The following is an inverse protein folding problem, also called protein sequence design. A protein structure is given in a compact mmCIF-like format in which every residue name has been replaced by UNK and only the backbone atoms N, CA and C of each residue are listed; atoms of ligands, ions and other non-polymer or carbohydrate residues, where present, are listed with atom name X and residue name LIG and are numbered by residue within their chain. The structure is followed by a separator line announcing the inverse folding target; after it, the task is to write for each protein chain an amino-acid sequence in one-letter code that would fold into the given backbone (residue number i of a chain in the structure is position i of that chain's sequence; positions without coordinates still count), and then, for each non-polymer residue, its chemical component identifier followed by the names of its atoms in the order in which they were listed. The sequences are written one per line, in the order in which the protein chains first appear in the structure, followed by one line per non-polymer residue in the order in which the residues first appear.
data_IF_653006983897
#
_entry.id   IF_653006983897
#
_cell.length_a   1.000
_cell.length_b   1.000
_cell.length_c   1.000
_cell.angle_alpha   90.00
_cell.angle_beta   90.00
_cell.angle_gamma   90.00
#
_symmetry.space_group_name_H-M   'P 1'
#
loop_
_entity.id
_entity.type
_entity.pdbx_description
1 polymer ?
#
# COMPACT_ATOMS: atom_id res chain seq x y z
N UNK A 1 19.59 26.99 -17.21
CA UNK A 1 18.62 25.02 -16.94
C UNK A 1 19.71 24.65 -16.01
N UNK A 2 19.88 24.15 -14.86
CA UNK A 2 20.46 24.20 -13.52
C UNK A 2 20.95 22.46 -14.47
N UNK A 3 22.59 22.27 -14.21
CA UNK A 3 23.04 21.11 -14.59
C UNK A 3 22.61 19.91 -13.40
N UNK A 4 21.62 20.22 -12.69
CA UNK A 4 20.91 19.31 -12.10
C UNK A 4 19.16 18.93 -12.58
N UNK A 5 19.25 19.65 -12.94
CA UNK A 5 18.00 19.85 -13.73
C UNK A 5 18.05 18.99 -15.00
N UNK A 6 19.10 19.04 -15.97
CA UNK A 6 19.53 18.66 -16.73
C UNK A 6 19.84 16.46 -16.45
N UNK A 7 20.73 16.41 -15.37
CA UNK A 7 21.20 15.30 -14.72
C UNK A 7 19.85 14.39 -14.22
N UNK A 8 18.98 15.13 -13.65
CA UNK A 8 17.44 14.56 -13.34
C UNK A 8 16.88 14.13 -14.80
N UNK A 9 16.48 14.78 -15.20
CA UNK A 9 16.23 14.61 -16.54
C UNK A 9 16.51 13.47 -17.37
N UNK A 10 18.06 13.76 -17.43
CA UNK A 10 18.44 12.48 -18.22
C UNK A 10 18.32 11.06 -17.37
N UNK A 11 18.51 11.13 -16.31
CA UNK A 11 18.09 9.85 -15.12
C UNK A 11 16.22 9.06 -15.32
N UNK A 12 15.94 10.26 -15.53
CA UNK A 12 14.51 10.05 -15.58
C UNK A 12 14.21 9.47 -16.59
N UNK A 13 14.24 10.02 -18.01
CA UNK A 13 14.64 9.33 -19.03
C UNK A 13 15.25 8.45 -19.52
N UNK A 14 16.32 7.98 -18.96
CA UNK A 14 16.86 6.97 -19.11
C UNK A 14 16.56 5.18 -18.35
N UNK A 15 16.22 5.55 -17.41
CA UNK A 15 15.59 4.41 -16.37
C UNK A 15 13.95 4.26 -16.80
N UNK A 16 13.21 5.17 -16.99
CA UNK A 16 11.95 4.94 -17.38
C UNK A 16 11.20 4.57 -18.80
N UNK A 17 12.25 4.58 -19.67
CA UNK A 17 12.03 4.46 -21.01
C UNK A 17 11.18 6.00 -21.82
N UNK A 18 10.93 6.90 -20.60
CA UNK A 18 10.30 8.03 -20.81
C UNK A 18 10.68 8.77 -21.81
N UNK A 19 11.66 8.64 -22.72
CA UNK A 19 11.99 9.07 -24.38
C UNK A 19 10.72 8.77 -25.36
N UNK A 20 10.02 7.55 -24.83
CA UNK A 20 8.84 7.70 -26.04
C UNK A 20 7.07 8.01 -25.48
N UNK A 21 7.32 8.44 -24.37
CA UNK A 21 6.55 9.50 -23.73
C UNK A 21 6.46 10.85 -23.72
N UNK A 22 7.96 11.70 -23.71
CA UNK A 22 8.40 12.89 -23.85
C UNK A 22 8.23 13.33 -25.07
N UNK A 23 8.48 12.46 -26.34
CA UNK A 23 8.39 12.75 -27.59
C UNK A 23 7.20 12.04 -28.53
N UNK A 24 6.36 10.91 -28.11
CA UNK A 24 5.06 10.62 -28.76
C UNK A 24 4.44 10.92 -28.74
N UNK A 25 4.05 12.19 -27.86
CA UNK A 25 2.53 13.43 -27.96
C UNK A 25 3.21 14.20 -28.64
N UNK A 26 1.71 14.95 -29.43
CA UNK A 26 2.42 15.69 -30.56
C UNK A 26 1.85 17.07 -29.71
N UNK A 27 2.74 18.07 -30.02
CA UNK A 27 2.77 19.87 -29.09
C UNK A 27 1.25 20.47 -28.59
N UNK A 28 0.09 19.99 -28.95
CA UNK A 28 -0.96 20.20 -28.61
C UNK A 28 -1.77 19.57 -27.54
N UNK A 29 -1.08 18.38 -26.91
CA UNK A 29 -1.90 17.97 -25.61
C UNK A 29 -0.97 18.24 -24.48
N UNK A 30 -1.74 18.79 -23.21
CA UNK A 30 -1.67 18.37 -21.76
C UNK A 30 -1.45 17.26 -21.66
N UNK A 31 -0.12 16.93 -20.83
CA UNK A 31 -0.20 15.31 -20.23
C UNK A 31 0.25 15.32 -18.72
N UNK A 32 -0.05 14.60 -17.89
CA UNK A 32 0.26 14.67 -16.17
C UNK A 32 0.81 13.59 -16.23
N UNK A 33 2.30 13.31 -15.57
CA UNK A 33 2.03 11.59 -15.20
C UNK A 33 3.29 11.82 -13.52
N UNK A 34 2.25 11.07 -12.94
CA UNK A 34 3.48 11.12 -11.58
C UNK A 34 4.78 9.91 -11.60
N UNK A 35 5.60 10.26 -11.54
CA UNK A 35 7.02 9.08 -11.86
C UNK A 35 7.89 9.14 -10.05
N UNK A 36 7.93 7.84 -9.93
CA UNK A 36 9.02 7.53 -8.99
C UNK A 36 10.22 7.60 -9.54
N UNK A 37 11.20 8.21 -8.85
CA UNK A 37 12.67 8.17 -9.01
C UNK A 37 13.27 6.85 -8.16
N UNK A 38 13.70 5.67 -8.60
CA UNK A 38 14.59 5.01 -7.60
C UNK A 38 15.32 5.30 -6.82
N UNK A 39 16.62 6.02 -7.60
CA UNK A 39 17.94 6.32 -7.13
C UNK A 39 17.37 7.49 -6.25
N UNK A 40 16.48 8.07 -6.31
CA UNK A 40 16.55 9.64 -5.31
C UNK A 40 15.07 9.03 -4.31
N UNK A 41 15.01 8.43 -4.17
CA UNK A 41 13.41 7.55 -3.44
C UNK A 41 12.89 9.30 -3.44
N UNK A 42 12.27 9.39 -4.67
CA UNK A 42 11.52 10.92 -4.72
C UNK A 42 10.35 10.48 -5.64
N UNK A 43 9.44 11.57 -5.67
CA UNK A 43 7.97 11.68 -6.96
C UNK A 43 8.62 13.04 -7.36
N UNK A 44 8.08 12.85 -8.45
CA UNK A 44 7.53 13.63 -9.06
C UNK A 44 6.78 13.88 -10.08
N UNK A 45 5.76 15.09 -9.91
CA UNK A 45 4.60 14.99 -11.06
C UNK A 45 4.87 15.86 -12.65
N UNK A 46 4.91 15.41 -13.47
CA UNK A 46 5.56 16.08 -14.82
C UNK A 46 4.69 16.19 -15.58
N UNK A 47 4.75 17.51 -16.15
CA UNK A 47 3.73 18.44 -16.35
C UNK A 47 4.06 18.66 -17.88
N UNK A 48 3.34 18.38 -18.96
CA UNK A 48 4.27 18.87 -20.27
C UNK A 48 2.89 19.71 -20.80
N UNK A 49 3.43 20.78 -21.15
CA UNK A 49 2.61 21.67 -22.13
C UNK A 49 3.59 22.01 -24.00
N UNK A 50 2.57 21.99 -24.62
CA UNK A 50 3.02 22.25 -25.69
C UNK A 50 2.47 23.91 -26.19
N UNK A 51 3.86 24.47 -26.46
CA UNK A 51 3.81 26.14 -26.38
C UNK A 51 4.33 27.27 -27.89
N UNK A 52 3.35 27.04 -28.42
CA UNK A 52 4.20 28.38 -29.79
C UNK A 52 5.47 29.04 -28.89
N UNK A 53 6.82 29.43 -29.34
CA UNK A 53 7.82 30.47 -29.05
C UNK A 53 7.13 31.48 -30.00
N UNK A 54 8.21 32.91 -29.41
CA UNK A 54 8.40 33.94 -30.15
C UNK A 54 8.68 34.04 -31.81
N UNK A 55 9.48 32.96 -31.99
CA UNK A 55 10.02 32.78 -33.91
C UNK A 55 8.86 31.67 -34.61
N UNK A 56 7.72 31.24 -33.89
CA UNK A 56 6.45 30.62 -34.17
C UNK A 56 6.74 29.11 -34.12
N UNK A 57 8.08 28.58 -33.72
CA UNK A 57 8.66 27.25 -33.44
C UNK A 57 7.98 26.29 -32.50
N UNK A 58 7.49 25.58 -32.70
CA UNK A 58 6.85 24.61 -31.58
C UNK A 58 7.17 24.01 -30.46
N UNK A 59 7.89 24.28 -29.32
CA UNK A 59 8.63 23.65 -28.10
C UNK A 59 7.30 23.34 -27.38
N UNK A 60 8.01 22.21 -26.43
CA UNK A 60 7.51 21.57 -25.47
C UNK A 60 8.05 22.12 -24.10
N UNK A 61 7.32 22.72 -23.43
CA UNK A 61 7.64 23.28 -21.96
C UNK A 61 7.30 22.08 -20.93
N UNK A 62 8.04 21.51 -20.36
CA UNK A 62 8.14 20.46 -19.20
C UNK A 62 8.65 20.75 -17.82
N UNK A 63 7.85 20.78 -17.03
CA UNK A 63 7.95 20.98 -15.58
C UNK A 63 7.71 20.35 -14.67
N UNK A 64 9.04 19.76 -13.60
CA UNK A 64 8.63 18.94 -12.72
C UNK A 64 8.75 19.34 -11.21
N UNK A 65 7.42 19.31 -10.53
CA UNK A 65 6.96 19.10 -9.53
C UNK A 65 7.95 18.06 -8.09
N UNK A 66 8.64 18.35 -7.39
CA UNK A 66 8.57 17.42 -6.35
C UNK A 66 7.75 17.34 -5.35
N UNK A 67 7.16 15.84 -5.49
CA UNK A 67 5.50 15.37 -4.76
C UNK A 67 5.94 14.84 -3.57
N UNK A 68 7.29 14.36 -3.01
CA UNK A 68 7.87 12.96 -2.19
C UNK A 68 6.91 13.08 -0.89
N UNK A 69 6.83 14.70 -0.54
CA UNK A 69 6.51 14.93 0.72
C UNK A 69 5.18 14.97 1.03
N UNK A 70 4.60 15.01 -0.32
CA UNK A 70 2.93 15.24 -0.35
C UNK A 70 2.43 13.60 -0.23
N UNK A 71 3.64 12.64 -1.50
CA UNK A 71 3.03 10.99 -1.42
C UNK A 71 3.05 10.78 -0.01
N UNK A 72 4.77 11.31 0.92
CA UNK A 72 4.73 10.40 2.00
C UNK A 72 3.68 10.71 3.09
N UNK A 73 2.96 11.75 3.22
CA UNK A 73 2.01 12.24 3.72
C UNK A 73 0.85 11.82 3.59
N UNK A 74 0.35 11.08 2.71
CA UNK A 74 -0.89 10.65 2.32
C UNK A 74 -0.56 9.05 2.65
N UNK A 75 0.49 8.45 2.19
CA UNK A 75 0.98 6.88 2.65
C UNK A 75 0.73 7.07 4.33
N UNK A 76 1.42 8.00 5.10
CA UNK A 76 1.54 8.45 6.38
C UNK A 76 -0.39 8.34 7.07
N UNK A 77 -0.97 9.00 6.22
CA UNK A 77 -2.53 9.21 6.95
C UNK A 77 -2.98 7.87 6.33
N UNK A 78 -3.07 7.17 5.00
CA UNK A 78 -3.67 5.58 4.70
C UNK A 78 -3.03 4.97 5.72
N UNK A 79 -1.74 4.74 5.96
CA UNK A 79 -1.36 4.17 6.82
C UNK A 79 -2.00 4.10 8.74
N UNK A 80 -2.31 4.98 9.16
CA UNK A 80 -2.61 5.37 10.41
C UNK A 80 -4.32 5.37 10.19
N UNK A 81 -5.18 5.40 9.00
CA UNK A 81 -6.86 4.93 8.96
C UNK A 81 -6.64 3.89 8.91
N UNK A 82 -5.73 2.86 8.60
CA UNK A 82 -6.27 1.28 8.30
C UNK A 82 -5.21 0.44 9.06
N UNK A 83 -4.03 0.96 9.41
CA UNK A 83 -3.49 -0.30 10.35
C UNK A 83 -3.85 0.36 11.91
N UNK A 84 -3.45 -0.75 13.00
CA UNK A 84 -3.30 -1.01 14.44
C UNK A 84 -2.17 -0.34 14.82
N UNK A 85 -2.01 0.35 15.65
CA UNK A 85 -0.81 1.47 15.74
C UNK A 85 -0.08 0.62 16.42
N UNK A 86 -0.24 -0.55 17.16
CA UNK A 86 0.63 -1.33 18.43
C UNK A 86 0.98 -2.61 17.59
N UNK A 87 0.54 -2.87 16.47
CA UNK A 87 0.71 -4.72 15.98
C UNK A 87 1.00 -4.16 14.88
N UNK A 88 0.85 -2.79 13.57
CA UNK A 88 0.56 -2.81 12.32
C UNK A 88 -0.09 -3.46 11.49
N UNK A 89 -0.57 -4.46 12.24
CA UNK A 89 -2.04 -5.39 11.70
C UNK A 89 -2.97 -4.05 11.10
N UNK A 90 -3.60 -5.02 10.12
CA UNK A 90 -4.87 -3.73 9.62
C UNK A 90 -5.89 -3.97 10.77
N UNK A 91 -6.69 -2.71 10.85
CA UNK A 91 -7.57 -2.40 11.85
C UNK A 91 -9.09 -2.68 11.14
N UNK A 92 -9.51 -2.76 11.99
CA UNK A 92 -11.09 -3.05 12.43
C UNK A 92 -11.66 -2.07 10.98
N UNK A 93 -11.50 -1.39 10.71
CA UNK A 93 -12.13 -0.96 9.68
C UNK A 93 -11.97 -1.09 8.52
N UNK A 94 -10.35 -1.41 8.14
CA UNK A 94 -9.87 -1.66 7.07
C UNK A 94 -10.37 -3.21 6.66
N UNK A 95 -10.83 -4.29 8.04
CA UNK A 95 -11.42 -5.27 7.89
C UNK A 95 -12.62 -5.24 7.37
N UNK A 96 -13.46 -4.43 7.86
CA UNK A 96 -14.69 -4.16 7.63
C UNK A 96 -15.02 -3.65 5.92
N UNK A 97 -14.39 -3.12 5.53
CA UNK A 97 -14.09 -3.03 3.95
C UNK A 97 -13.83 -4.10 3.36
N UNK A 98 -12.63 -4.38 3.86
CA UNK A 98 -11.87 -5.86 2.53
C UNK A 98 -13.25 -6.89 2.60
N UNK A 99 -13.96 -6.96 3.88
CA UNK A 99 -14.85 -8.06 3.96
C UNK A 99 -15.83 -8.03 3.01
N UNK A 100 -16.09 -6.74 3.04
CA UNK A 100 -17.28 -6.05 1.94
C UNK A 100 -17.14 -6.65 0.47
N UNK A 101 -15.68 -6.03 0.50
CA UNK A 101 -15.44 -6.47 -0.74
C UNK A 101 -15.27 -7.90 -1.37
N UNK A 102 -14.75 -8.51 -0.27
CA UNK A 102 -14.43 -10.36 -0.09
C UNK A 102 -15.96 -10.64 -0.96
N UNK A 103 -16.67 -10.53 0.07
CA UNK A 103 -18.23 -10.76 -0.22
C UNK A 103 -18.32 -10.34 -1.74
N UNK A 104 -18.85 -9.26 -2.09
CA UNK A 104 -19.14 -8.90 -3.77
C UNK A 104 -18.22 -9.87 -4.90
N UNK A 105 -17.14 -10.03 -4.71
CA UNK A 105 -16.65 -10.84 -5.37
C UNK A 105 -16.62 -12.29 -5.50
N UNK A 106 -16.56 -12.72 -4.25
CA UNK A 106 -17.19 -14.21 -4.04
C UNK A 106 -18.80 -14.04 -4.92
N UNK A 107 -19.46 -13.78 -4.69
CA UNK A 107 -20.75 -13.58 -5.41
C UNK A 107 -20.38 -13.73 -6.68
N UNK A 108 -19.56 -12.27 -7.47
CA UNK A 108 -20.00 -12.55 -8.71
C UNK A 108 -18.99 -13.28 -9.92
N UNK A 109 -17.96 -14.30 -8.70
CA UNK A 109 -17.04 -15.28 -8.74
C UNK A 109 -17.37 -16.52 -9.06
N UNK A 110 -18.52 -16.76 -8.12
CA UNK A 110 -19.04 -18.42 -7.47
C UNK A 110 -17.51 -18.74 -6.84
N UNK A 111 -16.76 -17.88 -5.98
CA UNK A 111 -15.86 -18.40 -5.25
C UNK A 111 -16.43 -18.38 -3.79
N UNK A 112 -15.37 -19.18 -3.36
CA UNK A 112 -15.33 -19.49 -1.58
C UNK A 112 -14.50 -18.54 -0.82
N UNK A 113 -15.09 -18.58 0.85
CA UNK A 113 -13.69 -17.81 1.22
C UNK A 113 -14.11 -18.41 2.90
N UNK A 114 -13.02 -17.89 3.48
CA UNK A 114 -13.36 -18.31 5.08
C UNK A 114 -13.02 -17.12 5.88
N UNK A 115 -13.53 -17.17 7.19
CA UNK A 115 -13.29 -15.80 8.02
C UNK A 115 -12.79 -16.67 9.16
N UNK A 116 -11.49 -15.98 9.84
CA UNK A 116 -11.17 -16.77 10.92
C UNK A 116 -11.36 -16.03 12.07
N UNK A 117 -11.96 -15.69 13.28
CA UNK A 117 -11.63 -15.48 14.32
C UNK A 117 -10.74 -15.82 15.67
N UNK A 118 -9.95 -15.29 16.06
CA UNK A 118 -9.30 -15.57 16.50
C UNK A 118 -9.37 -14.79 17.87
N UNK A 119 -9.49 -15.36 19.28
CA UNK A 119 -9.70 -14.39 20.58
C UNK A 119 -8.01 -15.10 21.57
N UNK A 120 -7.52 -14.02 22.24
CA UNK A 120 -6.63 -15.05 23.19
C UNK A 120 -6.92 -15.29 24.36
N UNK A 121 -6.90 -16.14 24.81
CA UNK A 121 -7.34 -17.05 26.26
C UNK A 121 -6.43 -16.28 27.72
N UNK A 122 -7.22 -15.86 28.37
CA UNK A 122 -6.62 -15.02 29.50
C UNK A 122 -5.59 -14.28 29.52
N UNK A 123 -5.90 -13.26 28.10
CA UNK A 123 -5.12 -12.25 28.08
C UNK A 123 -5.08 -10.96 29.27
N UNK A 124 -6.69 -10.56 29.40
CA UNK A 124 -6.75 -10.17 30.81
C UNK A 124 -5.83 -10.33 32.04
N UNK A 125 -5.57 -12.02 32.35
CA UNK A 125 -4.90 -11.99 33.28
C UNK A 125 -3.41 -12.48 33.20
N UNK A 126 -2.89 -12.00 31.74
CA UNK A 126 -1.74 -11.65 31.36
C UNK A 126 -1.19 -10.11 31.56
N UNK A 127 -2.65 -9.37 31.16
CA UNK A 127 -1.86 -7.59 31.82
C UNK A 127 -2.25 -7.56 33.27
N UNK A 128 -2.96 -8.11 33.87
CA UNK A 128 -2.86 -7.76 35.58
C UNK A 128 -2.03 -8.48 35.94
N UNK A 129 -0.87 -9.50 35.74
CA UNK A 129 0.00 -10.44 35.99
C UNK A 129 1.08 -10.04 36.55
N UNK A 130 1.46 -9.71 35.02
CA UNK A 130 2.66 -9.55 34.43
C UNK A 130 2.74 -7.95 33.54
N UNK A 131 1.89 -6.83 33.52
CA UNK A 131 1.43 -5.48 33.19
C UNK A 131 1.55 -5.65 31.81
N UNK A 132 0.70 -4.31 31.33
CA UNK A 132 -0.01 -4.26 29.67
C UNK A 132 1.13 -4.29 28.82
N UNK A 133 3.09 -3.34 29.73
CA UNK A 133 3.60 -3.75 28.54
C UNK A 133 3.95 -5.71 28.62
N UNK A 134 3.54 -6.26 28.72
CA UNK A 134 3.95 -7.72 28.14
C UNK A 134 2.96 -7.97 27.71
N UNK A 135 1.43 -7.77 28.07
CA UNK A 135 0.69 -7.62 26.72
C UNK A 135 0.97 -7.50 24.98
N UNK A 136 1.83 -6.34 25.39
CA UNK A 136 1.93 -5.64 23.86
C UNK A 136 2.84 -6.10 23.44
N UNK A 137 3.89 -6.80 24.13
CA UNK A 137 4.57 -7.66 23.48
C UNK A 137 4.31 -9.12 22.88
N UNK A 138 3.40 -9.47 24.05
CA UNK A 138 2.28 -10.95 23.07
C UNK A 138 1.62 -10.73 22.10
N UNK A 139 1.10 -9.47 22.21
CA UNK A 139 0.30 -8.80 20.74
C UNK A 139 0.89 -8.58 19.48
N UNK A 140 2.34 -7.96 19.73
CA UNK A 140 3.08 -7.78 18.89
C UNK A 140 3.64 -9.11 18.54
N UNK A 141 3.68 -10.38 18.97
CA UNK A 141 4.56 -11.53 18.82
C UNK A 141 3.75 -12.04 17.88
N UNK A 142 2.29 -12.83 18.37
CA UNK A 142 1.20 -12.83 17.76
C UNK A 142 1.01 -12.57 16.26
N UNK A 143 1.38 -10.86 16.15
CA UNK A 143 0.97 -10.65 14.81
C UNK A 143 1.88 -11.01 13.92
N UNK A 144 3.01 -10.49 14.67
CA UNK A 144 4.28 -11.16 13.54
C UNK A 144 4.04 -12.37 12.82
N UNK A 145 3.53 -13.53 14.21
CA UNK A 145 3.33 -15.10 13.65
C UNK A 145 2.47 -15.37 12.53
N UNK A 146 1.26 -14.53 12.76
CA UNK A 146 0.09 -14.24 11.23
C UNK A 146 0.48 -14.10 10.48
N UNK A 147 1.27 -13.01 10.23
CA UNK A 147 2.01 -12.46 9.07
C UNK A 147 2.57 -13.37 8.65
N UNK A 148 3.41 -14.32 8.62
CA UNK A 148 4.21 -15.44 8.30
C UNK A 148 3.84 -16.34 8.05
N UNK A 149 2.61 -16.34 8.41
CA UNK A 149 1.51 -17.47 7.50
C UNK A 149 1.49 -17.37 5.95
N UNK A 150 2.08 -18.34 5.50
CA UNK A 150 1.88 -18.46 4.00
C UNK A 150 0.44 -18.67 3.49
N UNK A 151 0.00 -17.55 2.16
CA UNK A 151 -1.47 -17.28 1.91
C UNK A 151 -2.27 -16.14 2.19
N UNK A 152 -1.76 -15.66 3.88
CA UNK A 152 -2.94 -14.83 4.54
C UNK A 152 -1.99 -13.43 5.01
N UNK A 153 -0.59 -13.17 4.81
CA UNK A 153 -0.11 -12.14 4.96
C UNK A 153 -0.51 -10.66 5.13
N UNK A 154 -1.64 -10.28 3.97
CA UNK A 154 -1.81 -9.49 3.81
C UNK A 154 -3.38 -9.36 4.30
N UNK A 155 -4.12 -10.50 4.77
CA UNK A 155 -5.09 -10.77 5.27
C UNK A 155 -5.12 -10.95 6.52
N UNK A 156 -4.43 -10.29 7.69
CA UNK A 156 -4.53 -10.24 8.92
C UNK A 156 -5.09 -8.87 9.34
N UNK A 157 -6.23 -8.96 10.62
CA UNK A 157 -6.59 -7.80 11.05
C UNK A 157 -6.76 -7.64 12.57
N UNK A 158 -6.40 -6.62 12.83
CA UNK A 158 -6.45 -6.81 14.20
C UNK A 158 -7.46 -5.83 14.90
N UNK A 159 -8.76 -6.18 15.66
CA UNK A 159 -10.30 -5.39 15.64
C UNK A 159 -10.52 -4.90 17.01
N UNK A 160 -9.53 -5.27 17.66
CA UNK A 160 -9.38 -4.39 19.25
C UNK A 160 -9.05 -5.38 20.51
N UNK A 161 -8.06 -4.81 21.37
CA UNK A 161 -8.04 -5.59 22.68
C UNK A 161 -7.21 -7.18 21.85
N UNK A 162 -7.42 -8.16 22.49
CA UNK A 162 -6.83 -9.17 21.91
C UNK A 162 -7.73 -10.26 20.87
N UNK A 163 -8.81 -9.41 20.10
CA UNK A 163 -8.82 -9.82 18.95
C UNK A 163 -8.43 -9.65 17.81
N UNK A 164 -8.27 -11.13 16.86
CA UNK A 164 -8.02 -11.18 15.90
C UNK A 164 -8.90 -11.55 14.63
N UNK A 165 -8.46 -11.28 13.32
CA UNK A 165 -9.55 -12.03 12.28
C UNK A 165 -8.59 -12.15 11.09
N UNK A 166 -8.37 -13.49 10.45
CA UNK A 166 -7.92 -13.68 9.45
C UNK A 166 -9.21 -13.83 8.28
N UNK A 167 -8.63 -13.28 6.80
CA UNK A 167 -9.70 -13.63 5.62
C UNK A 167 -8.87 -14.20 4.68
N UNK A 168 -9.47 -15.47 4.42
CA UNK A 168 -9.08 -16.73 3.63
C UNK A 168 -10.23 -16.34 2.38
N UNK A 169 -9.08 -16.05 0.85
CA UNK A 169 -10.25 -16.33 -0.27
C UNK A 169 -9.92 -17.07 -0.86
N UNK A 170 -10.79 -17.85 -1.80
CA UNK A 170 -9.82 -18.38 -2.84
C UNK A 170 -10.33 -20.04 -2.16
N UNK A 171 -10.58 -20.61 -1.09
CA UNK A 171 -9.96 -21.57 -0.49
C UNK A 171 -10.53 -23.11 -0.84
N UNK A 172 -9.97 -23.69 -1.27
CA UNK A 172 -10.51 -25.39 -0.53
C UNK A 172 -10.16 -25.54 0.64
N UNK A 173 -11.08 -26.53 0.90
CA UNK A 173 -11.22 -27.13 2.51
C UNK A 173 -9.56 -27.31 3.04
N UNK A 174 -9.37 -28.02 2.23
CA UNK A 174 -7.60 -28.31 2.23
C UNK A 174 -6.56 -27.14 2.27
N UNK A 175 -6.53 -26.52 1.67
CA UNK A 175 -5.84 -25.16 2.17
C UNK A 175 -6.08 -24.14 3.43
N UNK A 176 -7.72 -24.61 3.95
CA UNK A 176 -7.96 -24.00 4.93
C UNK A 176 -7.66 -24.66 5.81
N UNK A 177 -7.53 -25.84 6.18
CA UNK A 177 -7.16 -26.88 7.52
C UNK A 177 -5.67 -26.89 7.28
N UNK A 178 -4.92 -26.33 6.57
CA UNK A 178 -3.46 -25.77 6.46
C UNK A 178 -3.14 -24.82 7.32
N UNK A 179 -3.71 -23.95 7.07
CA UNK A 179 -4.05 -22.48 7.33
C UNK A 179 -4.33 -22.45 8.85
N UNK A 180 -5.28 -23.05 9.29
CA UNK A 180 -5.74 -23.20 10.17
C UNK A 180 -4.33 -23.95 11.49
N UNK A 181 -3.91 -24.83 10.87
CA UNK A 181 -2.50 -25.86 11.68
C UNK A 181 -1.39 -24.99 11.73
N UNK A 182 -1.28 -23.69 10.42
CA UNK A 182 -0.12 -23.60 11.02
C UNK A 182 -0.56 -21.44 11.59
N UNK A 183 -1.61 -21.29 11.99
CA UNK A 183 -1.64 -19.99 12.99
C UNK A 183 -1.60 -20.25 14.24
#
# INVERSE_FOLDING_TARGET
MNNYCKQLLSNIIEQNKLEKYIFSHTAESRSFTEVYVTEEDKWFDIHRTGIAWVDGRKVQLVTLYDITQKKRYQQRIENQANNDFLTGLYNRMRCEQDLAKFIDDSVKNDTRGAMIYIDLDDFKHINDGLGHQYGDVLLKAISHSLTQVKGIENHCYRMGGDEFIVIVTGSSVDRLESIINDI
#
